data_IF_538020440077
#
_entry.id   IF_538020440077
#
_cell.length_a   1.000
_cell.length_b   1.000
_cell.length_c   1.000
_cell.angle_alpha   90.00
_cell.angle_beta   90.00
_cell.angle_gamma   90.00
#
_symmetry.space_group_name_H-M   'P 1'
#
loop_
_entity.id
_entity.type
_entity.pdbx_description
1 polymer ?
#
# COMPACT_ATOMS: atom_id res chain seq x y z
N UNK A 1 -2.33 13.61 -7.89
CA UNK A 1 -3.53 13.33 -8.72
C UNK A 1 -4.56 13.85 -9.46
N UNK A 2 -4.60 13.37 -10.04
CA UNK A 2 -5.82 14.58 -11.53
C UNK A 2 -7.15 14.27 -10.30
N UNK A 3 -7.87 15.13 -10.57
CA UNK A 3 -9.21 15.15 -9.82
C UNK A 3 -10.32 14.07 -10.20
N UNK A 4 -10.07 13.24 -11.62
CA UNK A 4 -10.49 12.31 -12.31
C UNK A 4 -10.03 10.60 -11.15
N UNK A 5 -9.05 11.10 -11.14
CA UNK A 5 -8.02 9.24 -10.85
C UNK A 5 -8.96 9.44 -9.67
N UNK A 6 -8.76 10.31 -8.23
CA UNK A 6 -9.38 10.46 -6.93
C UNK A 6 -10.81 10.08 -7.02
N UNK A 7 -11.88 10.49 -7.82
CA UNK A 7 -13.44 9.89 -8.13
C UNK A 7 -12.92 8.63 -8.64
N UNK A 8 -12.21 7.72 -9.57
CA UNK A 8 -12.33 6.34 -10.08
C UNK A 8 -11.84 5.57 -8.89
N UNK A 9 -11.13 5.60 -8.09
CA UNK A 9 -10.66 5.17 -7.10
C UNK A 9 -11.50 5.61 -5.72
N UNK A 10 -12.33 6.38 -5.48
CA UNK A 10 -13.42 6.58 -4.39
C UNK A 10 -14.40 5.82 -5.20
N UNK A 11 -15.24 5.53 -5.95
CA UNK A 11 -15.93 4.56 -6.83
C UNK A 11 -15.87 3.25 -6.26
N UNK A 12 -14.49 3.06 -6.96
CA UNK A 12 -13.86 1.47 -6.31
C UNK A 12 -13.23 0.84 -4.79
N UNK A 13 -13.04 2.03 -4.52
CA UNK A 13 -12.86 1.69 -2.48
C UNK A 13 -14.72 1.71 -2.26
N UNK A 14 -15.86 2.71 -2.67
CA UNK A 14 -16.83 2.33 -2.08
C UNK A 14 -17.41 0.93 -2.37
N UNK A 15 -17.42 0.40 -3.66
CA UNK A 15 -17.87 -0.94 -4.23
C UNK A 15 -17.11 -1.73 -3.31
N UNK A 16 -16.10 -1.88 -2.49
CA UNK A 16 -15.63 -2.72 -1.92
C UNK A 16 -15.76 -2.65 -0.64
N UNK A 17 -16.10 -1.56 -0.24
CA UNK A 17 -16.28 -1.24 1.39
C UNK A 17 -17.86 -2.11 1.40
N UNK A 18 -18.99 -1.56 0.15
CA UNK A 18 -20.46 -2.67 0.39
C UNK A 18 -20.00 -4.36 0.16
N UNK A 19 -19.14 -4.90 -0.03
CA UNK A 19 -18.36 -6.16 -0.02
C UNK A 19 -18.00 -6.42 1.62
N UNK A 20 -18.01 -5.36 2.47
CA UNK A 20 -17.44 -5.43 4.17
C UNK A 20 -15.66 -5.45 4.21
N UNK A 21 -15.48 -5.00 3.22
CA UNK A 21 -14.02 -4.38 2.91
C UNK A 21 -13.83 -2.99 3.96
N UNK A 22 -12.12 -3.36 4.33
CA UNK A 22 -11.80 -2.51 4.71
C UNK A 22 -10.91 -1.60 4.39
N UNK A 23 -10.90 -0.34 4.20
CA UNK A 23 -10.18 0.80 3.48
C UNK A 23 -8.85 1.20 4.05
N UNK A 24 -7.84 1.47 3.67
CA UNK A 24 -6.69 1.94 3.99
C UNK A 24 -5.94 2.40 3.45
N UNK A 25 -6.02 3.68 3.19
CA UNK A 25 -5.52 4.97 2.43
C UNK A 25 -3.59 5.12 2.83
N UNK A 26 -3.13 5.36 1.71
CA UNK A 26 -1.70 5.91 1.78
C UNK A 26 -1.54 6.93 0.55
N UNK A 27 -1.43 8.27 1.44
CA UNK A 27 -0.77 9.42 0.54
C UNK A 27 -1.42 10.76 1.30
N UNK A 28 -1.70 11.99 0.39
CA UNK A 28 -1.72 13.09 0.81
C UNK A 28 -2.67 13.22 1.28
N UNK A 29 -3.92 12.78 0.58
CA UNK A 29 -5.47 13.09 1.15
C UNK A 29 -5.60 11.40 1.25
N UNK A 30 -7.31 11.34 2.16
CA UNK A 30 -7.86 10.26 2.17
C UNK A 30 -8.70 9.84 1.08
N UNK A 31 -9.14 8.65 0.95
CA UNK A 31 -10.81 8.59 0.09
C UNK A 31 -11.66 9.10 1.43
N UNK A 32 -12.88 9.28 0.95
CA UNK A 32 -14.42 9.41 2.03
C UNK A 32 -14.28 8.17 2.95
N UNK A 33 -14.34 6.80 2.03
CA UNK A 33 -14.78 5.83 2.51
C UNK A 33 -13.66 5.06 2.97
N UNK A 34 -12.23 5.85 3.53
CA UNK A 34 -11.22 5.11 4.12
C UNK A 34 -11.74 4.80 5.77
N UNK A 35 -11.31 3.74 6.17
CA UNK A 35 -11.56 3.58 7.30
C UNK A 35 -10.28 3.95 8.40
N UNK A 36 -8.69 3.89 7.61
CA UNK A 36 -7.74 4.60 8.27
C UNK A 36 -6.94 5.65 7.14
N UNK A 37 -6.34 6.45 7.44
CA UNK A 37 -5.62 7.05 6.69
C UNK A 37 -4.30 7.28 6.87
N UNK A 38 -3.56 6.66 6.29
CA UNK A 38 -1.71 7.43 6.19
C UNK A 38 -1.75 8.33 5.56
N UNK A 39 -1.28 9.74 6.15
CA UNK A 39 -1.10 10.63 5.73
C UNK A 39 0.78 10.55 4.92
N UNK A 40 1.22 10.94 4.21
CA UNK A 40 2.37 10.93 3.54
C UNK A 40 2.57 12.01 2.49
N UNK A 41 2.97 12.84 2.41
CA UNK A 41 3.39 14.40 1.95
C UNK A 41 3.53 14.00 0.33
N UNK A 42 3.09 15.10 -0.37
CA UNK A 42 3.19 15.22 -1.86
C UNK A 42 4.68 15.46 -2.06
N UNK A 43 5.10 14.72 -2.63
CA UNK A 43 6.36 15.81 -2.78
C UNK A 43 6.66 15.36 -4.63
N UNK A 44 5.46 15.37 -5.71
CA UNK A 44 5.56 15.68 -6.91
C UNK A 44 5.93 14.58 -7.45
N UNK A 45 6.91 14.57 -8.39
CA UNK A 45 7.90 13.11 -8.60
C UNK A 45 8.23 12.42 -7.51
N UNK A 46 8.73 12.29 -6.74
CA UNK A 46 9.05 11.81 -5.86
C UNK A 46 8.40 10.94 -4.94
N UNK A 47 6.60 11.15 -5.22
CA UNK A 47 5.83 10.72 -4.00
C UNK A 47 5.89 9.28 -3.65
N UNK A 48 6.24 8.98 -4.53
CA UNK A 48 6.21 7.31 -4.50
C UNK A 48 7.53 6.92 -3.48
N UNK A 49 8.78 7.62 -3.05
CA UNK A 49 10.24 7.52 -2.54
C UNK A 49 9.29 7.20 -0.85
N UNK A 50 8.36 8.40 -0.51
CA UNK A 50 7.83 7.99 1.02
C UNK A 50 6.85 7.18 0.83
N UNK A 51 6.23 6.72 0.05
CA UNK A 51 4.66 6.15 0.12
C UNK A 51 5.09 4.46 -0.10
N UNK A 52 6.57 4.58 -0.26
CA UNK A 52 7.19 3.25 -0.26
C UNK A 52 7.15 2.57 1.46
N UNK A 53 7.68 3.54 1.96
CA UNK A 53 8.36 3.49 3.38
C UNK A 53 7.08 2.51 4.23
N UNK A 54 6.12 3.15 4.26
CA UNK A 54 4.76 2.52 5.13
C UNK A 54 4.04 0.79 4.72
N UNK A 55 4.28 0.72 3.44
CA UNK A 55 4.34 -0.62 2.66
C UNK A 55 5.29 -1.69 2.95
N UNK A 56 6.67 -1.55 3.61
CA UNK A 56 8.27 -1.78 3.54
C UNK A 56 7.73 -2.07 5.03
N UNK A 57 6.79 -0.97 5.91
CA UNK A 57 6.95 -1.42 7.77
C UNK A 57 5.65 -2.43 7.42
N UNK A 58 4.79 -2.14 6.93
CA UNK A 58 3.03 -2.73 7.00
C UNK A 58 4.12 -4.27 6.79
N UNK A 59 4.33 -4.75 5.21
CA UNK A 59 4.56 -6.41 5.33
C UNK A 59 5.70 -6.72 5.84
N UNK A 60 6.94 -6.02 6.74
CA UNK A 60 7.37 -6.54 7.49
C UNK A 60 7.10 -6.44 9.00
N UNK A 61 6.17 -6.16 9.43
CA UNK A 61 5.11 -6.23 10.71
C UNK A 61 4.01 -7.84 10.91
N UNK A 62 3.82 -7.93 9.23
CA UNK A 62 3.04 -8.99 8.50
C UNK A 62 3.57 -10.04 8.97
N UNK A 63 4.85 -9.66 8.47
CA UNK A 63 5.50 -11.26 8.13
C UNK A 63 6.05 -11.60 9.45
N UNK A 64 6.64 -10.58 10.13
CA UNK A 64 6.75 -11.14 11.90
C UNK A 64 5.67 -11.68 12.23
N UNK A 65 4.49 -11.03 12.59
CA UNK A 65 3.42 -11.72 13.31
C UNK A 65 2.90 -12.73 12.36
N UNK A 66 2.84 -13.64 11.59
CA UNK A 66 3.23 -14.57 10.92
C UNK A 66 4.01 -15.59 11.39
N UNK A 67 5.17 -15.40 11.67
CA UNK A 67 6.55 -16.00 12.31
C UNK A 67 7.22 -16.05 11.30
N UNK A 68 7.26 -15.53 9.69
CA UNK A 68 7.96 -15.78 8.69
C UNK A 68 9.05 -14.67 8.62
N UNK A 69 9.97 -15.72 8.01
CA UNK A 69 11.53 -14.78 7.73
C UNK A 69 11.66 -13.89 6.65
N UNK A 70 10.90 -12.69 6.77
CA UNK A 70 11.44 -11.39 5.44
C UNK A 70 12.56 -11.49 4.74
N UNK A 71 13.88 -11.80 5.82
CA UNK A 71 15.16 -11.95 4.69
C UNK A 71 15.19 -12.99 3.93
N UNK A 72 14.74 -14.30 4.03
CA UNK A 72 14.75 -15.49 3.24
C UNK A 72 13.41 -16.09 2.87
N UNK A 73 12.86 -15.27 2.72
CA UNK A 73 11.11 -15.59 1.77
C UNK A 73 11.43 -16.87 0.83
N UNK A 74 10.57 -17.81 1.17
CA UNK A 74 10.37 -19.04 0.33
C UNK A 74 10.13 -18.49 -1.03
N UNK A 75 11.60 -19.59 -2.24
CA UNK A 75 11.28 -19.49 -3.51
C UNK A 75 11.89 -18.56 -4.24
N UNK A 76 12.63 -17.93 -3.18
CA UNK A 76 13.11 -16.45 -3.77
C UNK A 76 14.98 -16.68 -3.41
N UNK A 77 15.73 -16.41 -4.66
CA UNK A 77 17.00 -16.13 -4.33
C UNK A 77 17.44 -14.30 -4.46
N UNK A 78 18.34 -13.93 -3.93
CA UNK A 78 18.99 -12.86 -3.73
C UNK A 78 19.23 -12.18 -5.43
N UNK A 79 19.85 -12.83 -6.39
CA UNK A 79 20.18 -13.21 -7.97
C UNK A 79 19.68 -14.04 -8.30
N UNK A 80 18.75 -14.11 -9.18
CA UNK A 80 18.78 -15.44 -10.15
C UNK A 80 19.24 -15.27 -11.46
N UNK A 81 20.29 -15.82 -11.20
CA UNK A 81 21.12 -16.48 -12.43
C UNK A 81 20.69 -17.46 -13.51
N UNK A 82 20.25 -17.18 -14.59
CA UNK A 82 19.97 -18.37 -15.84
C UNK A 82 21.31 -18.75 -16.67
N UNK A 83 21.27 -20.18 -16.44
CA UNK A 83 22.09 -20.39 -17.50
C UNK A 83 21.93 -20.51 -18.70
#
# INVERSE_FOLDING_TARGET
>A
MGSEDMVSAEASASELVSRGAQIYTVGSKPLRVSSEHLRVGDTGFATPIPQMLPMQILAYEIARMKNLDPDHPRNLAKAVTVL
#
